data_IF_908595234729
#
_entry.id   IF_908595234729
#
_cell.length_a   1.000
_cell.length_b   1.000
_cell.length_c   1.000
_cell.angle_alpha   90.00
_cell.angle_beta   90.00
_cell.angle_gamma   90.00
#
_symmetry.space_group_name_H-M   'P 1'
#
loop_
_entity.id
_entity.type
_entity.pdbx_description
1 polymer ?
#
# COMPACT_ATOMS: atom_id res chain seq x y z
N UNK A 1 17.23 20.87 -16.52
CA UNK A 1 16.80 19.82 -17.36
C UNK A 1 15.24 19.53 -16.75
N UNK A 2 14.71 20.19 -17.42
CA UNK A 2 12.77 20.28 -16.80
C UNK A 2 12.12 18.79 -18.11
N UNK A 3 12.19 17.61 -17.33
CA UNK A 3 11.33 16.90 -17.74
C UNK A 3 9.98 17.22 -17.69
N UNK A 4 9.07 16.99 -18.70
CA UNK A 4 7.54 17.47 -18.42
C UNK A 4 7.09 16.26 -18.20
N UNK A 5 6.52 17.12 -16.91
CA UNK A 5 5.67 16.07 -15.89
C UNK A 5 5.31 15.98 -16.70
N UNK A 6 4.57 14.22 -18.05
CA UNK A 6 3.26 13.88 -18.29
C UNK A 6 2.36 13.81 -17.65
N UNK A 7 1.23 14.40 -17.44
CA UNK A 7 0.10 14.09 -16.43
C UNK A 7 -0.18 12.76 -16.64
N UNK A 8 -0.12 11.81 -15.77
CA UNK A 8 -0.69 10.78 -15.61
C UNK A 8 -1.67 10.10 -16.42
N UNK A 9 -2.90 11.42 -16.23
CA UNK A 9 -4.31 11.47 -17.15
C UNK A 9 -4.04 10.98 -18.50
N UNK A 10 -2.73 10.89 -19.03
CA UNK A 10 -2.79 10.59 -20.60
C UNK A 10 -2.43 9.48 -20.83
N UNK A 11 -1.14 8.71 -19.68
CA UNK A 11 -0.49 7.82 -20.07
C UNK A 11 -1.71 6.66 -20.16
N UNK A 12 -2.94 6.47 -19.58
CA UNK A 12 -3.87 5.28 -18.75
C UNK A 12 -4.81 6.17 -19.52
N UNK A 13 -4.82 6.05 -20.92
CA UNK A 13 -6.12 6.97 -22.08
C UNK A 13 -6.85 5.28 -21.87
N UNK A 14 -7.94 5.26 -21.72
CA UNK A 14 -8.76 4.13 -21.28
C UNK A 14 -8.45 2.80 -22.68
N UNK A 15 -8.00 2.03 -22.26
CA UNK A 15 -8.37 0.37 -23.04
C UNK A 15 -9.94 -0.04 -22.38
N UNK A 16 -11.13 0.64 -23.52
CA UNK A 16 -12.17 0.32 -22.78
C UNK A 16 -12.75 -1.18 -21.93
N UNK A 17 -12.68 -0.41 -20.94
CA UNK A 17 -13.26 -1.89 -19.86
C UNK A 17 -14.46 -1.69 -20.36
N UNK A 18 -15.47 -3.33 -20.07
CA UNK A 18 -16.46 -3.30 -20.20
C UNK A 18 -17.66 -2.83 -19.50
N UNK A 19 -18.50 -2.41 -19.62
CA UNK A 19 -19.54 -1.78 -18.84
C UNK A 19 -20.06 -2.91 -17.84
N UNK A 20 -19.98 -4.07 -17.51
CA UNK A 20 -20.17 -4.62 -16.93
C UNK A 20 -19.32 -4.80 -15.40
N UNK A 21 -18.40 -4.51 -15.33
CA UNK A 21 -17.56 -4.10 -14.65
C UNK A 21 -18.02 -2.81 -13.71
N UNK A 22 -18.93 -2.24 -13.86
CA UNK A 22 -19.63 -0.74 -13.28
C UNK A 22 -20.25 -1.23 -11.80
N UNK A 23 -20.60 -2.17 -11.84
CA UNK A 23 -21.73 -2.45 -10.94
C UNK A 23 -20.93 -3.45 -9.36
N UNK A 24 -19.39 -3.19 -9.77
CA UNK A 24 -18.58 -3.60 -8.76
C UNK A 24 -18.32 -2.96 -7.28
N UNK A 25 -19.11 -1.65 -7.32
CA UNK A 25 -18.95 -0.56 -6.25
C UNK A 25 -20.62 -0.14 -5.76
N UNK A 26 -21.13 -1.35 -5.15
CA UNK A 26 -22.31 -0.74 -4.13
C UNK A 26 -21.64 0.33 -3.36
N UNK A 27 -22.58 1.76 -3.22
CA UNK A 27 -22.75 2.41 -1.95
C UNK A 27 -23.42 2.05 -1.09
N UNK A 28 -23.07 1.99 0.19
CA UNK A 28 -23.90 1.49 1.00
C UNK A 28 -24.42 2.93 1.68
N UNK A 29 -25.97 2.27 1.86
CA UNK A 29 -27.36 3.39 2.52
C UNK A 29 -27.06 3.61 3.85
N UNK A 30 -27.23 4.39 4.04
CA UNK A 30 -26.95 4.77 5.59
C UNK A 30 -28.41 4.95 6.51
N UNK A 31 -28.43 4.08 7.73
CA UNK A 31 -29.12 3.96 8.36
C UNK A 31 -28.67 4.29 9.95
N UNK A 32 -29.20 5.77 10.56
CA UNK A 32 -28.95 6.35 11.48
C UNK A 32 -29.38 4.98 13.33
N UNK A 33 -28.27 5.43 14.46
CA UNK A 33 -28.74 4.74 15.42
C UNK A 33 -28.37 3.33 15.90
N UNK A 34 -27.28 2.32 15.37
CA UNK A 34 -26.78 1.80 15.88
C UNK A 34 -25.38 2.01 16.72
N UNK A 35 -24.97 0.92 17.82
CA UNK A 35 -23.94 1.28 18.70
C UNK A 35 -22.94 1.26 17.73
N UNK A 36 -21.77 2.28 18.14
CA UNK A 36 -20.84 2.53 16.77
C UNK A 36 -20.49 1.35 16.94
N UNK A 37 -20.23 0.70 15.66
CA UNK A 37 -19.48 -0.42 15.14
C UNK A 37 -18.10 -0.42 14.91
N UNK A 38 -17.49 -0.87 15.93
CA UNK A 38 -16.00 -1.15 16.04
C UNK A 38 -15.18 -1.75 14.68
N UNK A 39 -14.85 -1.00 13.63
CA UNK A 39 -14.62 -0.90 12.58
C UNK A 39 -13.38 -1.53 12.60
N UNK A 40 -13.36 -2.76 12.02
CA UNK A 40 -12.02 -3.46 11.34
C UNK A 40 -10.87 -2.63 10.59
N UNK A 41 -10.09 -2.44 11.42
CA UNK A 41 -9.04 -2.19 10.55
C UNK A 41 -7.48 -2.68 10.77
N UNK A 42 -7.08 -3.31 9.51
CA UNK A 42 -6.03 -4.09 9.26
C UNK A 42 -4.92 -3.44 8.67
N UNK A 43 -3.87 -3.51 8.75
CA UNK A 43 -2.73 -3.60 7.89
C UNK A 43 -2.44 -5.12 7.31
N UNK A 44 -2.07 -4.96 6.02
CA UNK A 44 -2.15 -6.37 5.22
C UNK A 44 -0.69 -6.48 4.48
N UNK A 45 -0.52 -7.22 4.69
CA UNK A 45 1.57 -7.96 4.43
C UNK A 45 1.47 -9.32 3.38
N UNK A 46 2.31 -9.27 2.26
CA UNK A 46 2.35 -10.56 1.94
C UNK A 46 3.69 -11.28 2.56
N UNK A 47 4.27 -12.51 2.75
CA UNK A 47 5.41 -12.72 3.25
C UNK A 47 5.78 -14.45 2.88
N UNK A 48 6.65 -14.45 1.91
CA UNK A 48 7.42 -15.95 1.23
C UNK A 48 8.72 -16.08 1.23
N UNK A 49 9.20 -17.10 1.33
CA UNK A 49 10.59 -17.33 1.28
C UNK A 49 11.19 -17.37 2.96
N UNK A 50 12.64 -16.95 2.37
CA UNK A 50 13.46 -17.08 3.78
C UNK A 50 14.32 -16.03 3.85
N UNK A 51 14.11 -14.89 3.21
CA UNK A 51 15.10 -13.80 2.98
C UNK A 51 14.73 -13.04 4.12
N UNK A 52 15.46 -12.82 5.32
CA UNK A 52 16.29 -11.71 6.19
C UNK A 52 15.05 -10.10 6.33
N UNK A 53 15.54 -9.64 5.32
CA UNK A 53 14.64 -8.21 4.78
C UNK A 53 13.45 -8.52 5.03
N UNK A 54 12.64 -9.46 4.33
CA UNK A 54 11.55 -9.44 5.03
C UNK A 54 10.98 -10.76 5.77
N UNK A 55 11.47 -11.26 5.74
CA UNK A 55 11.05 -12.30 7.28
C UNK A 55 11.18 -11.52 8.58
N UNK A 56 12.31 -10.57 8.92
CA UNK A 56 12.61 -10.03 10.11
C UNK A 56 11.79 -8.74 10.26
N UNK A 57 11.26 -8.08 8.45
CA UNK A 57 10.97 -7.09 8.67
C UNK A 57 9.27 -7.50 9.04
N UNK A 58 8.75 -8.14 8.80
CA UNK A 58 7.36 -8.66 8.96
C UNK A 58 7.18 -8.69 10.56
N UNK A 59 8.09 -9.37 11.17
CA UNK A 59 8.45 -9.40 12.86
C UNK A 59 8.60 -7.86 13.32
N UNK A 60 9.41 -6.71 12.68
CA UNK A 60 9.16 -5.61 12.91
C UNK A 60 8.17 -4.77 13.08
N UNK A 61 7.63 -4.99 11.88
CA UNK A 61 6.45 -4.30 11.49
C UNK A 61 5.55 -4.44 12.55
N UNK A 62 5.04 -5.87 12.88
CA UNK A 62 4.02 -6.16 13.50
C UNK A 62 4.20 -5.38 15.17
N UNK A 63 5.61 -5.49 15.09
CA UNK A 63 5.58 -4.92 16.40
C UNK A 63 5.72 -3.11 16.76
N UNK A 64 6.26 -2.97 15.58
CA UNK A 64 5.63 -1.31 14.99
C UNK A 64 4.53 -0.90 15.12
N UNK A 65 3.70 -1.69 13.93
CA UNK A 65 1.80 -1.55 14.07
C UNK A 65 1.60 -1.47 16.24
N UNK A 66 2.24 -2.58 16.87
CA UNK A 66 1.46 -2.16 18.32
C UNK A 66 1.60 -0.64 19.14
N UNK A 67 2.64 -0.18 18.51
CA UNK A 67 3.27 1.78 18.94
C UNK A 67 2.26 2.45 18.09
N UNK A 68 2.35 2.49 16.77
CA UNK A 68 2.09 3.28 15.59
C UNK A 68 0.77 3.20 15.42
N UNK A 69 -0.15 1.73 15.55
CA UNK A 69 -1.50 1.76 14.94
C UNK A 69 -2.09 0.58 16.03
N UNK A 70 -2.40 1.16 17.25
CA UNK A 70 -2.69 0.61 18.28
C UNK A 70 -4.22 -0.33 18.03
N UNK A 71 -4.66 0.27 17.53
CA UNK A 71 -6.49 -0.80 17.29
C UNK A 71 -6.52 -1.18 15.69
N UNK A 72 -5.31 -1.27 15.11
CA UNK A 72 -5.08 -1.75 14.09
C UNK A 72 -4.84 -3.64 14.22
N UNK A 73 -5.02 -4.41 13.08
CA UNK A 73 -4.29 -5.75 13.15
C UNK A 73 -3.62 -5.52 12.10
N UNK A 74 -2.39 -6.05 12.44
CA UNK A 74 -1.39 -7.26 11.18
C UNK A 74 -2.03 -8.41 10.63
N UNK A 75 -2.47 -8.62 8.94
CA UNK A 75 -2.71 -9.62 8.92
C UNK A 75 -1.39 -10.10 7.73
N UNK A 76 -0.80 -11.48 8.28
CA UNK A 76 0.00 -11.69 7.31
C UNK A 76 -0.84 -12.98 6.20
N UNK A 77 -0.57 -12.80 5.16
CA UNK A 77 -0.75 -14.15 3.90
C UNK A 77 0.64 -14.56 3.56
N UNK A 78 0.84 -15.69 4.41
CA UNK A 78 1.71 -16.76 4.29
C UNK A 78 1.75 -18.23 3.78
N UNK A 79 3.42 -17.98 2.62
CA UNK A 79 3.31 -19.65 2.80
C UNK A 79 3.96 -21.02 3.22
N UNK A 80 3.94 -21.63 2.98
CA UNK A 80 4.92 -22.91 3.84
C UNK A 80 6.60 -22.96 3.35
N UNK A 81 6.99 -21.81 2.67
CA UNK A 81 8.28 -21.61 3.05
C UNK A 81 8.70 -20.74 3.88
N UNK A 82 8.30 -19.63 4.51
CA UNK A 82 8.52 -18.69 5.17
C UNK A 82 8.96 -19.46 6.77
N UNK A 83 10.18 -19.33 7.35
CA UNK A 83 10.84 -20.54 8.26
C UNK A 83 9.57 -19.93 10.12
N UNK A 84 9.86 -21.33 10.45
CA UNK A 84 8.81 -21.50 11.36
C UNK A 84 9.11 -20.65 13.15
N UNK A 85 10.44 -20.34 13.03
CA UNK A 85 11.01 -19.13 13.87
C UNK A 85 10.36 -18.09 13.65
N UNK A 86 10.18 -17.38 12.85
CA UNK A 86 9.48 -16.69 12.21
C UNK A 86 7.58 -16.55 12.53
N UNK A 87 7.23 -17.78 11.80
CA UNK A 87 5.59 -17.50 12.30
C UNK A 87 5.23 -17.56 13.65
N UNK A 88 6.62 -18.40 14.53
CA UNK A 88 6.54 -18.34 16.15
C UNK A 88 6.24 -16.56 16.48
N UNK A 89 7.58 -16.04 16.31
CA UNK A 89 7.13 -14.62 16.23
C UNK A 89 6.07 -13.84 15.91
N UNK A 90 5.65 -13.91 14.82
CA UNK A 90 4.74 -13.33 14.68
C UNK A 90 2.97 -13.67 15.60
N UNK A 91 3.23 -15.67 15.35
CA UNK A 91 1.81 -15.90 16.18
C UNK A 91 1.87 -15.64 18.14
N UNK A 92 2.97 -14.64 18.25
CA UNK A 92 3.36 -14.13 19.56
C UNK A 92 2.92 -13.02 20.03
N UNK A 93 2.74 -12.03 18.68
CA UNK A 93 1.89 -11.18 18.89
C UNK A 93 0.48 -10.76 18.79
N UNK A 94 0.12 -9.77 19.83
CA UNK A 94 -1.80 -9.71 20.45
C UNK A 94 -2.40 -9.06 18.71
N UNK A 95 -1.56 -8.20 17.62
CA UNK A 95 -2.10 -7.78 17.10
C UNK A 95 -1.96 -8.47 15.41
N UNK A 96 -1.77 -9.82 15.57
CA UNK A 96 -1.25 -10.25 14.75
C UNK A 96 -2.56 -11.53 14.54
N UNK A 97 -2.96 -11.51 12.56
CA UNK A 97 -3.76 -12.45 12.02
C UNK A 97 -2.78 -13.07 11.44
N UNK A 98 -2.81 -14.69 10.94
CA UNK A 98 -1.65 -15.30 9.53
C UNK A 98 -3.05 -15.72 9.39
N UNK A 99 -2.63 -15.83 7.55
CA UNK A 99 -3.77 -16.46 6.74
C UNK A 99 -2.53 -17.30 6.07
N UNK A 100 -3.13 -18.74 6.13
CA UNK A 100 -1.82 -19.50 5.45
C UNK A 100 -2.44 -19.44 3.19
N UNK A 101 -1.28 -19.66 3.19
CA UNK A 101 -0.96 -19.50 1.16
C UNK A 101 -0.68 -20.88 0.44
N UNK A 102 -1.63 -21.28 0.08
CA UNK A 102 -0.35 -22.24 -1.04
C UNK A 102 0.79 -21.58 -1.60
N UNK A 103 1.74 -22.50 -1.50
CA UNK A 103 3.02 -22.31 -2.48
C UNK A 103 2.62 -21.54 -3.32
N UNK A 104 2.88 -20.48 -3.82
CA UNK A 104 2.81 -20.06 -5.33
C UNK A 104 3.50 -20.59 -6.30
N UNK A 105 2.77 -21.23 -7.63
CA UNK A 105 3.57 -21.14 -8.76
C UNK A 105 4.15 -21.08 -9.37
N UNK A 106 4.18 -19.37 -9.26
CA UNK A 106 4.98 -18.29 -9.80
C UNK A 106 5.22 -17.42 -8.45
N UNK A 107 6.64 -16.85 -8.78
CA UNK A 107 7.64 -16.08 -7.42
C UNK A 107 6.55 -14.48 -7.05
N UNK A 108 5.79 -13.83 -8.26
CA UNK A 108 5.34 -12.27 -8.27
C UNK A 108 3.81 -12.83 -7.52
N UNK A 109 3.05 -14.31 -7.82
CA UNK A 109 1.78 -14.59 -7.30
C UNK A 109 1.75 -13.66 -5.83
N UNK A 110 2.93 -14.20 -5.06
CA UNK A 110 2.84 -13.78 -3.68
C UNK A 110 2.61 -12.06 -3.26
N UNK A 111 2.60 -11.31 -4.12
CA UNK A 111 2.84 -10.24 -3.95
C UNK A 111 1.56 -9.20 -4.06
N UNK A 112 0.61 -10.24 -4.79
CA UNK A 112 -0.86 -10.07 -4.57
C UNK A 112 -1.49 -10.33 -3.47
N UNK A 113 -0.90 -11.56 -2.80
CA UNK A 113 -2.31 -11.60 -1.60
C UNK A 113 -2.34 -10.58 -0.55
N UNK A 114 -1.51 -9.56 -0.07
CA UNK A 114 -2.12 -8.49 0.60
C UNK A 114 -3.05 -7.82 0.16
N UNK A 115 -3.69 -8.15 -0.82
CA UNK A 115 -4.94 -7.82 -1.79
C UNK A 115 -6.08 -8.19 -1.26
N UNK A 116 -5.82 -9.71 -0.88
CA UNK A 116 -6.95 -10.20 -0.82
C UNK A 116 -7.51 -9.44 0.38
N UNK A 117 -7.33 -8.56 1.69
CA UNK A 117 -7.95 -8.08 2.56
C UNK A 117 -8.86 -7.21 1.88
N UNK A 118 -8.74 -6.18 0.40
CA UNK A 118 -10.07 -5.99 -0.43
C UNK A 118 -11.24 -5.75 -0.09
N UNK A 119 -11.08 -7.86 -0.44
CA UNK A 119 -12.24 -8.00 -0.76
C UNK A 119 -12.76 -9.02 0.53
N UNK A 120 -12.53 -9.09 1.48
CA UNK A 120 -12.83 -9.62 3.02
C UNK A 120 -13.98 -8.35 3.79
N UNK A 121 -14.88 -8.87 3.04
CA UNK A 121 -16.27 -8.43 3.96
C UNK A 121 -16.46 -8.18 5.32
N UNK A 122 -15.49 -8.78 6.54
CA UNK A 122 -15.23 -8.29 8.13
C UNK A 122 -14.53 -7.34 8.02
N UNK A 123 -13.62 -6.78 7.30
CA UNK A 123 -12.69 -5.30 6.69
C UNK A 123 -13.31 -4.05 6.82
N UNK A 124 -13.07 -3.34 7.39
CA UNK A 124 -13.92 -2.21 7.15
C UNK A 124 -13.31 -1.36 6.12
N UNK A 125 -11.46 -1.32 6.49
CA UNK A 125 -10.39 -0.15 6.75
C UNK A 125 -9.24 -1.30 6.09
N UNK A 126 -8.40 -1.08 5.04
CA UNK A 126 -7.10 -1.84 4.96
C UNK A 126 -6.02 -0.91 4.06
N UNK A 127 -4.70 -0.79 4.63
CA UNK A 127 -4.07 -0.72 4.09
C UNK A 127 -2.65 -1.47 4.05
N UNK A 128 -2.39 -1.39 2.74
CA UNK A 128 -1.06 -2.65 1.82
C UNK A 128 0.19 -2.10 2.43
N UNK A 129 1.04 -3.06 2.85
CA UNK A 129 2.81 -2.46 3.01
C UNK A 129 3.35 -3.26 2.69
N UNK A 130 4.53 -3.05 1.97
CA UNK A 130 5.74 -3.45 2.14
C UNK A 130 6.57 -4.67 3.29
N UNK A 131 6.87 -5.76 3.41
CA UNK A 131 7.25 -5.94 4.51
C UNK A 131 8.92 -5.68 5.02
N UNK A 132 9.30 -5.07 3.73
CA UNK A 132 10.74 -4.17 3.44
C UNK A 132 10.76 -2.82 3.69
N UNK A 133 9.63 -2.81 3.85
CA UNK A 133 9.01 -0.98 4.66
C UNK A 133 9.48 -0.58 6.09
N UNK A 134 9.85 0.20 7.12
CA UNK A 134 9.35 0.46 8.42
C UNK A 134 8.06 1.47 8.23
N UNK A 135 7.08 0.41 8.98
CA UNK A 135 6.03 1.53 9.53
C UNK A 135 6.50 2.90 10.22
N UNK A 136 5.68 3.78 9.94
CA UNK A 136 6.47 5.36 10.55
C UNK A 136 5.30 5.84 10.99
N UNK A 137 5.58 7.23 11.96
CA UNK A 137 4.81 8.28 12.61
C UNK A 137 4.29 9.48 11.33
N UNK A 138 5.19 9.32 10.25
CA UNK A 138 4.74 10.49 9.08
C UNK A 138 3.68 9.37 8.00
N UNK A 139 3.83 8.19 8.19
CA UNK A 139 2.84 7.80 6.89
C UNK A 139 1.37 7.57 8.11
N UNK A 140 1.94 7.64 9.58
CA UNK A 140 0.36 7.48 10.25
C UNK A 140 -0.50 8.76 10.00
N UNK A 141 0.60 9.58 10.30
CA UNK A 141 -0.27 10.85 10.30
C UNK A 141 -1.05 11.27 9.30
N UNK A 142 -0.48 10.57 7.78
CA UNK A 142 -1.22 10.81 6.01
C UNK A 142 -2.56 9.98 6.13
N UNK A 143 -1.98 8.33 6.84
CA UNK A 143 -3.40 7.76 6.92
C UNK A 143 -4.63 8.45 8.16
N UNK A 144 -4.04 8.87 9.19
CA UNK A 144 -4.75 9.53 9.92
C UNK A 144 -5.90 10.42 9.25
N UNK A 145 -5.18 11.56 8.69
CA UNK A 145 -5.56 12.54 7.56
C UNK A 145 -6.73 12.02 6.52
N UNK A 146 -6.24 10.68 6.04
CA UNK A 146 -6.97 10.41 5.14
C UNK A 146 -8.02 9.43 5.76
N UNK A 147 -8.09 9.07 6.59
CA UNK A 147 -9.58 8.63 7.57
C UNK A 147 -10.55 9.95 7.64
N UNK A 148 -10.08 10.98 8.30
CA UNK A 148 -10.77 12.28 8.62
C UNK A 148 -11.49 12.74 7.34
N UNK A 149 -10.76 12.49 6.24
CA UNK A 149 -11.36 12.75 4.60
C UNK A 149 -12.26 12.17 4.06
N UNK A 150 -12.69 10.35 5.13
CA UNK A 150 -13.98 10.00 4.23
C UNK A 150 -13.78 9.86 2.93
N UNK A 151 -12.46 10.10 2.32
CA UNK A 151 -12.32 9.76 0.80
C UNK A 151 -12.35 7.57 0.73
N UNK A 152 -12.50 6.86 -0.03
CA UNK A 152 -12.48 5.76 -0.38
C UNK A 152 -10.98 4.90 -0.12
N UNK A 153 -9.99 6.16 -1.06
CA UNK A 153 -8.47 5.52 -1.08
C UNK A 153 -7.83 6.18 -0.83
N UNK A 154 -6.75 6.15 -0.37
CA UNK A 154 -5.64 6.90 0.22
C UNK A 154 -4.24 6.15 -0.48
N UNK A 155 -3.33 7.17 -1.14
CA UNK A 155 -2.24 7.18 -2.03
C UNK A 155 -1.20 8.08 -1.40
N UNK A 156 -0.23 7.13 -0.98
CA UNK A 156 1.08 7.83 -0.72
C UNK A 156 2.04 7.61 -1.55
N UNK A 157 2.92 9.28 -1.96
CA UNK A 157 4.28 9.44 -2.80
C UNK A 157 4.92 10.21 -2.15
N UNK A 158 6.25 9.75 -1.13
CA UNK A 158 6.52 10.35 -0.68
C UNK A 158 8.33 10.41 -1.23
N UNK A 159 8.72 9.66 -2.10
CA UNK A 159 9.82 10.20 -2.60
C UNK A 159 10.23 10.89 -4.15
N UNK A 160 10.61 11.19 -4.66
CA UNK A 160 10.91 11.31 -6.58
C UNK A 160 10.95 10.21 -7.54
N UNK A 161 10.93 9.03 -7.00
CA UNK A 161 10.71 7.52 -7.32
C UNK A 161 9.70 6.92 -6.84
N UNK A 162 8.62 7.19 -6.34
CA UNK A 162 7.30 7.35 -6.08
C UNK A 162 6.43 7.95 -7.79
N UNK A 163 6.72 7.29 -8.90
CA UNK A 163 6.25 7.41 -9.45
C UNK A 163 5.33 6.28 -10.22
N UNK A 164 4.66 5.70 -9.47
CA UNK A 164 3.59 5.34 -9.89
C UNK A 164 2.10 5.67 -9.42
N UNK A 165 0.97 5.27 -10.19
CA UNK A 165 -0.05 5.67 -9.82
C UNK A 165 -0.78 5.12 -8.16
N UNK A 166 -0.62 4.16 -7.98
CA UNK A 166 -0.38 3.06 -6.87
C UNK A 166 0.60 2.81 -6.34
N UNK A 167 1.27 3.10 -5.38
CA UNK A 167 2.75 1.98 -4.99
C UNK A 167 1.92 0.70 -3.86
N UNK A 168 2.70 -0.28 -4.42
CA UNK A 168 1.69 -1.47 -3.98
C UNK A 168 1.27 -1.95 -2.38
N UNK A 169 2.90 -0.92 -1.95
CA UNK A 169 3.18 -0.99 -0.70
C UNK A 169 2.82 0.24 0.20
N UNK A 170 1.84 1.32 -0.53
CA UNK A 170 2.05 2.38 0.21
C UNK A 170 0.58 2.98 -0.19
N UNK A 171 -0.95 2.33 0.06
CA UNK A 171 -1.87 2.62 -0.56
C UNK A 171 -3.36 2.03 0.52
N UNK A 172 -3.99 2.76 0.66
CA UNK A 172 -5.14 2.06 1.85
C UNK A 172 -6.59 1.99 1.02
N UNK A 173 -7.44 1.82 1.48
CA UNK A 173 -8.75 1.58 1.07
C UNK A 173 -9.80 1.51 2.48
N UNK A 174 -10.85 1.93 2.58
CA UNK A 174 -12.12 2.05 3.40
C UNK A 174 -13.22 1.77 2.58
N UNK A 175 -13.23 -0.01 2.80
CA UNK A 175 -14.62 -0.32 2.07
C UNK A 175 -14.27 -1.93 1.45
N UNK A 176 -14.78 -2.69 1.03
CA UNK A 176 -14.74 -3.48 0.28
C UNK A 176 -15.13 -3.88 -1.49
N UNK A 177 -13.78 -4.40 -2.04
CA UNK A 177 -13.78 -4.29 -3.27
C UNK A 177 -14.35 -5.94 -3.82
N UNK A 178 -15.34 -6.14 -3.85
CA UNK A 178 -15.87 -7.42 -4.55
C UNK A 178 -15.00 -7.72 -5.29
N UNK A 179 -15.48 -9.39 -5.13
CA UNK A 179 -14.28 -10.32 -5.78
C UNK A 179 -12.39 -9.71 -6.68
N UNK A 180 -12.39 -8.76 -5.34
CA UNK A 180 -10.45 -8.61 -5.58
C UNK A 180 -9.77 -9.98 -6.39
N UNK A 181 -9.68 -11.05 -5.71
CA UNK A 181 -9.33 -12.39 -6.14
C UNK A 181 -9.49 -12.59 -7.29
N UNK A 182 -10.84 -12.66 -7.86
CA UNK A 182 -11.44 -13.21 -9.38
C UNK A 182 -10.58 -11.81 -10.21
N UNK A 183 -10.58 -10.66 -9.96
CA UNK A 183 -10.37 -9.51 -10.63
C UNK A 183 -8.03 -9.84 -10.90
N UNK A 184 -7.66 -10.18 -10.24
CA UNK A 184 -6.11 -10.26 -9.40
C UNK A 184 -5.99 -11.91 -10.71
N UNK A 185 -6.58 -12.81 -10.50
CA UNK A 185 -6.86 -14.19 -11.21
C UNK A 185 -7.22 -13.55 -12.52
N UNK A 186 -7.71 -12.79 -13.05
CA UNK A 186 -7.95 -12.95 -14.35
C UNK A 186 -6.80 -11.73 -14.83
N UNK A 187 -6.08 -10.83 -14.18
CA UNK A 187 -5.03 -9.95 -14.47
C UNK A 187 -4.02 -11.51 -14.85
N UNK A 188 -3.20 -11.93 -13.49
CA UNK A 188 -2.16 -12.81 -13.83
C UNK A 188 -2.91 -13.93 -15.09
N UNK A 189 -3.92 -14.25 -15.40
CA UNK A 189 -4.10 -15.23 -16.64
C UNK A 189 -3.93 -14.48 -18.34
N UNK A 190 -3.40 -13.20 -17.63
CA UNK A 190 -3.26 -12.19 -19.16
C UNK A 190 -1.87 -12.37 -19.25
N UNK A 191 -1.18 -12.23 -17.99
CA UNK A 191 0.05 -11.82 -18.05
C UNK A 191 1.83 -13.10 -17.67
N UNK A 192 1.41 -14.00 -18.24
CA UNK A 192 1.78 -14.93 -17.40
C UNK A 192 3.83 -14.89 -17.41
N UNK A 193 4.01 -14.19 -18.28
CA UNK A 193 5.69 -13.70 -18.16
C UNK A 193 5.76 -13.27 -16.93
N UNK A 194 6.92 -12.91 -16.49
CA UNK A 194 7.83 -12.67 -14.87
C UNK A 194 7.90 -11.22 -15.10
N UNK A 195 7.07 -10.57 -14.15
CA UNK A 195 6.92 -9.02 -14.54
C UNK A 195 6.79 -8.25 -13.24
N UNK A 196 8.36 -8.28 -13.10
CA UNK A 196 8.66 -7.21 -11.76
C UNK A 196 7.86 -6.28 -11.76
N UNK A 197 7.51 -6.13 -10.24
CA UNK A 197 6.02 -4.88 -9.99
C UNK A 197 4.89 -4.94 -10.85
N UNK A 198 4.34 -6.53 -11.13
CA UNK A 198 3.13 -7.08 -11.56
C UNK A 198 1.57 -6.20 -10.86
N UNK A 199 2.01 -6.60 -9.47
CA UNK A 199 1.08 -6.21 -8.40
C UNK A 199 0.90 -4.61 -8.59
N UNK A 200 1.95 -3.82 -8.94
CA UNK A 200 1.58 -2.17 -8.81
C UNK A 200 1.00 -1.89 -10.23
N UNK A 201 1.32 -2.80 -11.02
CA UNK A 201 0.47 -2.55 -12.53
C UNK A 201 -0.57 -3.13 -13.11
N UNK A 202 -0.93 -3.97 -11.84
CA UNK A 202 -2.50 -4.23 -11.49
C UNK A 202 -2.70 -3.16 -11.21
N UNK A 203 -2.65 -2.29 -10.01
CA UNK A 203 -2.67 -1.30 -9.14
C UNK A 203 -3.17 -0.15 -10.11
N UNK A 204 -2.07 0.50 -11.31
CA UNK A 204 -2.47 1.20 -12.36
C UNK A 204 -3.42 0.97 -13.14
N UNK A 205 -3.47 -0.26 -13.53
CA UNK A 205 -4.12 -0.50 -14.85
C UNK A 205 -6.07 -0.35 -14.53
N UNK A 206 -5.93 -1.63 -13.37
CA UNK A 206 -6.77 -1.67 -12.79
C UNK A 206 -7.83 -1.10 -11.72
N UNK A 207 -7.40 -0.71 -10.64
CA UNK A 207 -7.76 -0.10 -9.38
C UNK A 207 -8.18 1.48 -9.86
N UNK A 208 -6.99 1.84 -10.06
CA UNK A 208 -6.63 3.18 -10.28
C UNK A 208 -7.15 4.37 -11.10
N UNK A 209 -7.89 3.69 -12.43
CA UNK A 209 -8.84 4.43 -13.18
C UNK A 209 -10.34 4.29 -11.90
N UNK A 210 -10.70 4.38 -11.19
CA UNK A 210 -11.58 3.96 -10.44
C UNK A 210 -10.97 4.77 -9.11
N UNK A 211 -9.80 4.66 -8.62
CA UNK A 211 -9.64 5.11 -7.51
C UNK A 211 -8.95 6.71 -7.36
N UNK A 212 -8.68 7.39 -8.55
CA UNK A 212 -8.17 8.34 -8.71
C UNK A 212 -8.95 9.37 -8.28
N UNK A 213 -10.63 9.54 -8.58
CA UNK A 213 -11.63 10.59 -8.40
C UNK A 213 -12.29 10.27 -6.72
N UNK A 214 -11.35 9.33 -5.99
CA UNK A 214 -12.29 8.93 -4.92
C UNK A 214 -10.78 8.60 -3.97
N UNK A 215 -9.65 10.00 -3.69
CA UNK A 215 -8.39 9.29 -3.57
C UNK A 215 -7.99 10.16 -2.83
N UNK A 216 -7.71 10.43 -1.06
CA UNK A 216 -6.78 11.46 -0.69
C UNK A 216 -5.13 11.04 -1.36
N UNK A 217 -4.17 11.89 -2.04
CA UNK A 217 -3.28 11.45 -2.23
C UNK A 217 -2.05 12.54 -1.97
N UNK A 218 -1.33 11.79 -0.88
CA UNK A 218 -0.17 12.80 -0.39
C UNK A 218 1.16 12.55 -0.93
N UNK A 219 1.64 13.48 -1.45
CA UNK A 219 2.59 13.86 -2.77
C UNK A 219 2.73 15.09 -2.98
N UNK A 220 4.14 15.29 -2.49
CA UNK A 220 5.05 16.52 -1.99
C UNK A 220 5.46 16.93 -3.54
N UNK A 221 5.70 16.29 -4.94
CA UNK A 221 6.87 16.08 -5.50
C UNK A 221 5.99 16.24 -6.78
N UNK A 222 4.64 15.50 -7.22
CA UNK A 222 3.60 15.57 -8.28
C UNK A 222 2.64 16.36 -8.23
N UNK A 223 2.35 17.00 -7.17
CA UNK A 223 1.19 17.60 -6.82
C UNK A 223 0.00 17.25 -6.40
N UNK A 224 0.08 16.52 -5.25
CA UNK A 224 -1.08 15.51 -4.34
C UNK A 224 -0.88 16.64 -3.20
N UNK A 225 -1.62 16.31 -1.94
CA UNK A 225 -1.79 17.36 -1.00
C UNK A 225 -0.62 17.13 -0.44
N UNK A 226 0.34 18.20 0.67
CA UNK A 226 1.31 17.90 1.72
C UNK A 226 1.13 16.70 2.52
N UNK A 227 2.51 16.61 3.06
CA UNK A 227 2.05 15.43 4.42
C UNK A 227 1.83 16.27 5.77
N UNK A 228 1.07 16.07 6.42
CA UNK A 228 0.55 16.64 7.95
C UNK A 228 1.40 16.70 8.95
N UNK A 229 2.04 15.95 8.34
CA UNK A 229 4.19 16.30 9.46
C UNK A 229 5.15 16.24 8.75
N UNK A 230 6.03 17.22 9.34
CA UNK A 230 7.21 17.37 8.58
C UNK A 230 8.23 16.57 8.25
N UNK A 231 9.23 16.47 7.37
CA UNK A 231 9.57 15.32 6.95
C UNK A 231 11.12 15.71 7.69
N UNK A 232 11.32 14.59 8.52
CA UNK A 232 12.54 14.53 9.41
C UNK A 232 13.76 14.09 8.59
N UNK A 233 14.97 15.03 8.63
CA UNK A 233 15.97 14.53 7.35
C UNK A 233 15.78 14.24 5.76
N UNK A 234 16.22 12.82 5.49
CA UNK A 234 15.68 12.35 4.64
C UNK A 234 14.49 10.80 4.25
N UNK A 235 14.06 10.81 6.00
CA UNK A 235 13.09 9.91 5.92
C UNK A 235 12.00 10.03 5.60
N UNK A 236 11.65 8.87 4.78
CA UNK A 236 10.84 8.73 3.95
C UNK A 236 9.46 7.75 4.18
N UNK A 237 8.16 7.68 3.77
CA UNK A 237 7.08 6.56 4.05
C UNK A 237 7.40 5.78 2.59
N UNK A 238 7.71 3.93 2.88
CA UNK A 238 8.32 2.59 2.20
C UNK A 238 9.70 3.07 2.08
N UNK A 239 10.04 3.62 2.88
CA UNK A 239 11.96 3.54 2.88
C UNK A 239 12.16 2.07 2.90
N UNK A 240 13.20 1.43 1.78
CA UNK A 240 13.68 0.22 2.25
C UNK A 240 13.94 -0.10 3.54
N UNK A 241 13.93 -1.43 3.85
CA UNK A 241 15.49 -1.62 5.27
C UNK A 241 15.63 -2.68 4.88
N UNK A 242 17.17 -3.33 5.18
CA UNK A 242 18.00 -2.14 6.04
C UNK A 242 18.38 -0.49 4.81
N UNK A 243 18.30 0.09 5.58
CA UNK A 243 18.38 1.78 4.79
C UNK A 243 19.96 1.95 4.32
N UNK A 244 21.17 0.91 4.35
CA UNK A 244 22.15 0.69 3.44
C UNK A 244 22.02 0.22 2.28
N UNK A 245 20.80 0.05 1.62
CA UNK A 245 20.55 -0.02 0.08
C UNK A 245 20.07 0.56 -0.67
N UNK A 246 19.25 1.64 0.44
CA UNK A 246 19.01 3.02 -0.11
C UNK A 246 20.07 4.18 -0.43
N UNK A 247 21.12 4.02 -0.53
CA UNK A 247 22.25 4.84 -0.31
C UNK A 247 21.88 5.79 -1.82
N UNK A 248 21.86 5.32 -3.10
CA UNK A 248 21.19 6.17 -4.12
C UNK A 248 19.62 6.32 -4.20
N UNK A 249 19.42 6.24 -3.16
CA UNK A 249 17.51 7.00 -3.82
C UNK A 249 17.83 7.59 -2.31
N UNK A 250 18.05 7.97 -1.98
CA UNK A 250 18.85 8.71 -0.29
C UNK A 250 19.50 10.28 -1.19
N UNK A 251 19.97 9.65 -2.01
CA UNK A 251 21.13 10.97 -2.77
C UNK A 251 19.92 11.87 -3.18
N UNK A 252 19.33 11.79 -3.73
CA UNK A 252 18.40 12.03 -4.76
C UNK A 252 16.98 12.87 -4.35
N UNK A 253 16.58 11.90 -2.93
CA UNK A 253 15.69 13.03 -2.06
C UNK A 253 16.49 14.23 -1.47
N UNK A 254 17.69 14.09 -1.27
CA UNK A 254 18.52 15.11 -0.38
C UNK A 254 19.25 16.29 -1.62
N UNK A 255 19.45 15.93 -2.52
CA UNK A 255 19.30 16.82 -4.27
C UNK A 255 17.88 17.75 -3.91
N UNK A 256 16.68 16.77 -3.99
CA UNK A 256 15.52 17.49 -4.64
C UNK A 256 15.19 18.69 -3.07
N UNK A 257 15.47 18.14 -1.92
CA UNK A 257 14.97 18.62 -0.71
C UNK A 257 16.11 20.34 -0.59
N UNK A 258 17.17 20.05 -1.16
CA UNK A 258 18.19 21.04 -1.37
C UNK A 258 17.91 21.97 -2.25
N UNK A 259 17.29 22.16 -3.20
CA UNK A 259 16.76 22.74 -4.17
C UNK A 259 15.71 23.46 -3.90
N UNK A 260 14.37 23.09 -3.48
CA UNK A 260 13.93 23.53 -3.06
C UNK A 260 13.71 24.85 -1.63
N UNK A 261 14.93 24.23 -0.75
CA UNK A 261 14.90 25.18 -0.11
C UNK A 261 15.94 26.28 -0.72
N UNK A 262 16.21 26.26 -1.80
CA UNK A 262 16.72 27.69 -2.20
C UNK A 262 15.98 28.48 -3.35
N UNK A 263 14.82 28.09 -3.52
CA UNK A 263 13.94 28.82 -4.38
C UNK A 263 12.96 29.82 -3.60
N UNK A 264 12.52 28.83 -1.78
CA UNK A 264 11.77 29.51 -1.14
C UNK A 264 12.82 30.69 -0.12
N UNK A 265 13.69 31.04 -0.99
CA UNK A 265 14.96 32.18 0.23
C UNK A 265 15.08 32.82 -0.73
N UNK A 266 14.31 33.33 -1.80
CA UNK A 266 14.80 34.35 -2.69
C UNK A 266 12.83 35.12 -3.21
#
# INVERSE_FOLDING_TARGET
>A
MHREAIHYQDRYAVKVIPRSLFNLFESAEEQSDQPQQILRKVISFSLWGQNPRYTHGAVENARLALQIYPAWQCRFYIDSTVPFDIIQQLNSLENVEIIEMPKPDLPWQGSFWRFYVLGDPDVDIAICRDADSRLGWREKAAVDQWLESGLPFHIIRDHPLHQDPILAGLFGYQGTIANIEWLIECYLFNHEDCQYLIDQKFLGEVIYPFARYQALTHDEFYGGEPFPSPRQGIDYAGQPFPIYESRGYDELLHQYLSIQRTETVT
#
